data_IF_298839258165
#
_entry.id   IF_298839258165
#
_cell.length_a   1.000
_cell.length_b   1.000
_cell.length_c   1.000
_cell.angle_alpha   90.00
_cell.angle_beta   90.00
_cell.angle_gamma   90.00
#
_symmetry.space_group_name_H-M   'P 1'
#
loop_
_entity.id
_entity.type
_entity.pdbx_description
1 polymer ?
#
# COMPACT_ATOMS: atom_id res chain seq x y z
N UNK A 1 9.60 38.01 -39.14
CA UNK A 1 8.64 37.59 -38.01
C UNK A 1 8.55 36.16 -37.72
N UNK A 2 9.24 36.08 -36.04
CA UNK A 2 9.53 35.16 -35.41
C UNK A 2 7.84 34.04 -35.12
N UNK A 3 8.03 33.73 -35.50
CA UNK A 3 6.20 32.88 -35.19
C UNK A 3 6.87 32.06 -33.90
N UNK A 4 6.62 32.80 -32.56
CA UNK A 4 6.76 31.82 -31.29
C UNK A 4 5.74 30.33 -31.16
N UNK A 5 6.06 29.36 -31.53
CA UNK A 5 4.77 28.48 -31.25
C UNK A 5 5.43 28.37 -29.84
N UNK A 6 4.36 28.87 -28.71
CA UNK A 6 4.06 28.00 -28.01
C UNK A 6 3.43 26.67 -27.40
N UNK A 7 4.37 25.79 -27.87
CA UNK A 7 4.35 24.42 -27.09
C UNK A 7 3.83 24.59 -25.87
N UNK A 8 2.50 24.78 -25.35
CA UNK A 8 2.39 24.55 -23.89
C UNK A 8 2.95 23.34 -23.30
N UNK A 9 4.27 23.28 -22.77
CA UNK A 9 4.57 22.14 -22.20
C UNK A 9 3.38 21.47 -21.23
N UNK A 10 2.41 20.74 -21.77
CA UNK A 10 1.42 20.20 -20.66
C UNK A 10 2.45 18.99 -19.37
N UNK A 11 2.30 19.86 -18.07
CA UNK A 11 2.99 19.40 -17.25
C UNK A 11 2.97 18.03 -17.84
N UNK A 12 4.03 17.41 -17.65
CA UNK A 12 4.39 16.15 -17.32
C UNK A 12 3.23 14.89 -16.54
N UNK A 13 2.31 14.38 -17.16
CA UNK A 13 0.77 13.42 -16.30
C UNK A 13 1.87 12.73 -15.45
N UNK A 14 1.49 12.74 -13.98
CA UNK A 14 2.24 12.58 -12.76
C UNK A 14 1.99 10.25 -13.13
N UNK A 15 2.92 9.98 -12.96
CA UNK A 15 3.17 8.72 -13.30
C UNK A 15 1.84 7.90 -12.39
N UNK A 16 0.70 7.40 -12.50
CA UNK A 16 -0.05 6.13 -10.82
C UNK A 16 -0.62 5.37 -12.11
N UNK A 17 -0.63 4.31 -10.96
CA UNK A 17 -1.05 3.07 -11.43
C UNK A 17 -2.02 2.74 -10.53
N UNK A 18 -3.18 2.18 -10.63
CA UNK A 18 -3.77 1.15 -9.31
C UNK A 18 -4.04 0.16 -9.37
N UNK A 19 -4.12 -1.04 -8.67
CA UNK A 19 -4.80 -2.01 -8.66
C UNK A 19 -5.55 -2.39 -7.64
N UNK A 20 -6.50 -2.89 -7.57
CA UNK A 20 -7.41 -3.07 -6.45
C UNK A 20 -8.09 -4.06 -6.23
N UNK A 21 -7.89 -5.06 -5.11
CA UNK A 21 -8.36 -6.83 -5.32
C UNK A 21 -8.16 -7.82 -6.11
N UNK A 22 -6.58 -7.63 -5.68
CA UNK A 22 -5.50 -8.25 -6.87
C UNK A 22 -5.57 -10.08 -5.75
N UNK A 23 -5.95 -10.99 -6.28
CA UNK A 23 -5.81 -12.30 -5.85
C UNK A 23 -5.31 -12.82 -6.78
N UNK A 24 -4.12 -13.91 -6.37
CA UNK A 24 -3.30 -14.42 -7.01
C UNK A 24 -3.16 -15.69 -6.20
N UNK A 25 -2.24 -16.80 -6.37
CA UNK A 25 -1.32 -17.46 -6.32
C UNK A 25 0.54 -17.27 -6.00
N UNK A 26 0.78 -17.65 -5.11
CA UNK A 26 2.64 -17.51 -4.85
C UNK A 26 3.50 -19.00 -5.38
N UNK A 27 2.59 -19.81 -5.70
CA UNK A 27 2.88 -21.07 -5.96
C UNK A 27 3.29 -21.72 -4.45
N UNK A 28 2.53 -21.40 -3.17
CA UNK A 28 2.28 -21.98 -2.55
C UNK A 28 1.05 -22.14 -1.58
N UNK A 29 0.29 -20.77 -1.71
CA UNK A 29 -0.94 -20.41 -1.12
C UNK A 29 -1.28 -19.06 -1.99
N UNK A 30 -2.60 -18.90 -1.93
CA UNK A 30 -3.32 -18.30 -2.55
C UNK A 30 -3.60 -16.56 -1.51
N UNK A 31 -3.49 -15.70 -2.05
CA UNK A 31 -3.01 -14.42 -1.77
C UNK A 31 -3.98 -13.24 -2.39
N UNK A 32 -4.49 -12.72 -1.29
CA UNK A 32 -5.43 -11.17 -1.71
C UNK A 32 -4.65 -10.01 -0.89
N UNK A 33 -4.56 -9.24 -1.66
CA UNK A 33 -3.74 -7.70 -1.93
C UNK A 33 -5.11 -6.89 -1.78
N UNK A 34 -5.51 -5.98 -1.31
CA UNK A 34 -6.46 -4.61 -1.14
C UNK A 34 -6.46 -3.62 -2.17
N UNK A 35 -5.31 -3.17 -2.51
CA UNK A 35 -5.05 -1.95 -3.26
C UNK A 35 -2.90 -2.24 -3.47
N UNK A 36 -2.89 -1.82 -4.84
CA UNK A 36 -1.65 -1.49 -5.18
C UNK A 36 -1.42 -0.76 -5.71
N UNK A 37 -0.09 0.29 -5.57
CA UNK A 37 -0.05 1.83 -6.18
C UNK A 37 1.40 1.69 -6.67
N UNK A 38 1.47 1.71 -8.15
CA UNK A 38 2.67 1.94 -9.05
C UNK A 38 3.01 3.27 -9.17
N UNK A 39 3.89 3.97 -9.35
CA UNK A 39 4.76 5.00 -9.49
C UNK A 39 5.93 5.04 -10.16
N UNK A 40 6.63 6.55 -9.80
CA UNK A 40 8.26 6.41 -9.94
C UNK A 40 9.23 5.24 -9.10
N UNK A 41 8.59 5.82 -7.84
CA UNK A 41 9.25 5.05 -6.56
C UNK A 41 9.30 3.59 -6.76
N UNK A 42 8.45 2.88 -7.02
CA UNK A 42 8.26 1.49 -7.03
C UNK A 42 6.82 1.17 -6.96
N UNK A 43 6.36 0.87 -5.93
CA UNK A 43 4.93 -0.80 -5.35
C UNK A 43 4.77 0.17 -4.35
N UNK A 44 3.46 0.87 -3.88
CA UNK A 44 2.89 0.33 -2.90
C UNK A 44 1.84 -0.27 -2.86
N UNK A 45 1.96 -1.00 -1.32
CA UNK A 45 1.12 -1.99 -1.28
C UNK A 45 0.20 -1.53 0.11
N UNK A 46 -0.96 -1.64 -0.04
CA UNK A 46 -2.05 -1.27 1.17
C UNK A 46 -2.65 -2.17 1.56
N UNK A 47 -3.00 -2.39 3.00
CA UNK A 47 -3.78 -3.20 3.70
C UNK A 47 -4.89 -2.50 4.55
N UNK A 48 -6.59 -2.87 4.01
CA UNK A 48 -7.15 -1.75 4.77
C UNK A 48 -7.52 -3.11 6.10
N UNK A 49 -7.95 -2.49 7.16
CA UNK A 49 -8.58 -2.61 7.99
C UNK A 49 -10.02 -1.95 8.26
N UNK A 50 -11.01 -2.91 8.27
CA UNK A 50 -12.22 -1.90 8.35
C UNK A 50 -12.82 -2.25 9.90
N UNK A 51 -12.15 -1.95 11.02
CA UNK A 51 -12.27 -2.03 12.20
C UNK A 51 -12.61 -0.62 12.87
N UNK A 52 -13.41 -0.78 13.91
CA UNK A 52 -13.76 0.28 14.70
C UNK A 52 -13.38 0.48 16.01
N UNK A 53 -13.41 1.14 17.18
CA UNK A 53 -12.96 1.16 18.33
C UNK A 53 -11.39 1.66 18.75
N UNK A 54 -10.54 1.06 20.02
CA UNK A 54 -9.03 1.42 19.75
C UNK A 54 -8.49 0.70 19.38
N UNK A 55 -7.50 0.84 18.65
CA UNK A 55 -6.55 -0.39 17.82
C UNK A 55 -5.29 0.26 18.85
N UNK A 56 -5.02 -1.36 19.63
CA UNK A 56 -3.91 -1.16 20.05
C UNK A 56 -2.54 -2.00 19.31
N UNK A 57 -1.35 -1.80 19.05
CA UNK A 57 -0.47 -2.69 18.63
C UNK A 57 1.15 -1.70 18.72
N UNK A 58 1.84 -2.62 18.17
CA UNK A 58 3.03 -2.43 18.15
C UNK A 58 3.75 -3.01 16.66
N UNK A 59 4.56 -2.31 16.03
CA UNK A 59 5.30 -2.70 14.78
C UNK A 59 5.54 -4.18 14.62
N UNK A 60 6.56 -4.41 16.05
CA UNK A 60 6.88 -5.39 15.68
C UNK A 60 5.92 -7.20 16.43
N UNK A 61 5.07 -6.56 17.10
CA UNK A 61 4.16 -7.67 17.52
C UNK A 61 3.40 -8.36 16.41
N UNK A 62 3.01 -9.67 16.32
CA UNK A 62 2.26 -10.21 16.01
C UNK A 62 0.62 -10.17 16.27
N UNK A 63 0.43 -9.94 17.40
CA UNK A 63 -0.82 -10.14 17.68
C UNK A 63 -1.26 -8.49 18.36
N UNK A 64 -2.04 -7.93 17.60
CA UNK A 64 -2.61 -6.15 17.96
C UNK A 64 -4.19 -7.03 18.89
N UNK A 65 -4.23 -5.54 19.46
CA UNK A 65 -5.82 -5.38 20.22
C UNK A 65 -7.18 -4.42 19.64
N UNK A 66 -8.12 -5.21 19.78
CA UNK A 66 -9.17 -3.78 19.62
C UNK A 66 -10.04 -3.79 20.47
N UNK A 67 -10.41 -2.46 20.84
CA UNK A 67 -11.79 -2.20 21.92
C UNK A 67 -12.61 -1.91 21.80
N UNK A 68 -13.79 -2.31 22.24
CA UNK A 68 -14.97 -1.66 21.73
C UNK A 68 -15.95 -1.77 22.95
N UNK A 69 -16.67 -0.86 23.30
CA UNK A 69 -17.93 -0.92 24.26
C UNK A 69 -17.27 -0.44 25.31
N UNK A 70 -16.38 0.76 25.14
CA UNK A 70 -15.73 1.76 26.21
C UNK A 70 -14.59 0.90 26.51
N UNK A 71 -14.16 0.03 26.54
CA UNK A 71 -13.22 -1.14 27.06
C UNK A 71 -13.89 -2.28 27.79
N UNK A 72 -15.10 -2.71 27.18
CA UNK A 72 -15.80 -3.90 28.06
C UNK A 72 -15.73 -5.36 27.47
N UNK A 73 -14.90 -4.93 25.81
CA UNK A 73 -15.05 -5.82 25.10
C UNK A 73 -13.55 -5.82 24.10
N UNK A 74 -12.68 -6.85 24.76
CA UNK A 74 -11.73 -6.86 24.13
C UNK A 74 -11.45 -7.42 23.15
N UNK A 75 -10.66 -7.59 21.81
CA UNK A 75 -10.43 -8.57 20.73
C UNK A 75 -9.19 -8.94 20.07
N UNK A 76 -8.68 -9.90 20.15
CA UNK A 76 -7.24 -9.59 19.13
C UNK A 76 -7.40 -10.27 17.95
N UNK A 77 -6.35 -9.85 17.13
CA UNK A 77 -6.46 -9.54 15.56
C UNK A 77 -5.06 -10.43 15.04
N UNK A 78 -4.67 -11.13 13.62
CA UNK A 78 -3.39 -11.10 13.49
C UNK A 78 -2.63 -9.47 13.37
N UNK A 79 -1.85 -9.08 13.31
CA UNK A 79 -0.75 -7.55 12.97
C UNK A 79 -1.06 -7.49 11.70
N UNK A 80 -2.13 -6.49 11.21
CA UNK A 80 -2.22 -6.42 9.52
C UNK A 80 -0.70 -5.63 9.25
N UNK A 81 0.11 -5.10 9.90
CA UNK A 81 1.59 -4.72 9.41
C UNK A 81 2.13 -6.31 8.82
N UNK A 82 2.24 -7.39 9.70
CA UNK A 82 3.01 -8.78 9.28
C UNK A 82 1.86 -9.24 8.03
N UNK A 83 0.78 -9.30 8.05
CA UNK A 83 0.07 -9.44 7.13
C UNK A 83 0.45 -8.77 5.89
N UNK A 84 0.63 -7.52 5.41
CA UNK A 84 1.28 -7.17 4.25
C UNK A 84 2.39 -7.08 4.26
N UNK A 85 3.36 -7.52 5.03
CA UNK A 85 4.36 -8.05 4.71
C UNK A 85 4.65 -9.36 4.22
N UNK A 86 3.41 -10.00 4.35
CA UNK A 86 3.53 -11.35 3.51
C UNK A 86 3.03 -11.16 2.16
N UNK A 87 1.95 -10.32 1.66
CA UNK A 87 1.67 -9.79 0.47
C UNK A 87 2.93 -9.71 -0.45
N UNK A 88 3.64 -8.35 0.73
CA UNK A 88 4.94 -7.82 -0.21
C UNK A 88 5.71 -9.34 -0.67
N UNK A 89 6.37 -10.10 0.87
CA UNK A 89 7.20 -11.13 0.19
C UNK A 89 6.58 -11.99 -1.14
N UNK A 90 5.03 -12.36 -1.21
CA UNK A 90 4.80 -13.11 -2.15
C UNK A 90 4.80 -12.53 -3.96
N UNK A 91 4.58 -10.97 -3.24
CA UNK A 91 4.43 -10.27 -4.70
C UNK A 91 5.77 -9.90 -5.60
N UNK A 92 7.30 -10.44 -4.32
CA UNK A 92 8.42 -9.96 -4.93
C UNK A 92 9.07 -11.32 -5.38
N UNK A 93 8.75 -12.46 -4.85
CA UNK A 93 8.94 -13.94 -5.24
C UNK A 93 8.21 -14.04 -6.62
N UNK A 94 6.81 -13.75 -7.11
CA UNK A 94 6.55 -13.64 -8.17
C UNK A 94 6.91 -13.05 -9.36
N UNK A 95 7.49 -11.90 -8.99
CA UNK A 95 8.08 -10.75 -9.76
C UNK A 95 9.77 -10.97 -9.88
N UNK A 96 10.09 -11.25 -9.28
CA UNK A 96 11.57 -11.18 -9.24
C UNK A 96 12.56 -10.18 -9.60
N UNK A 97 11.97 -8.85 -8.57
CA UNK A 97 12.66 -7.54 -8.99
C UNK A 97 12.94 -7.25 -7.75
N UNK A 98 14.04 -6.02 -7.87
CA UNK A 98 15.07 -5.37 -7.15
C UNK A 98 13.73 -3.80 -6.81
N UNK A 99 12.73 -3.65 -7.65
CA UNK A 99 12.60 -2.60 -7.11
C UNK A 99 11.89 -2.43 -5.68
N UNK A 100 11.65 -0.80 -5.13
CA UNK A 100 11.53 -0.85 -3.80
C UNK A 100 9.92 -0.98 -3.45
N UNK A 101 9.18 -1.73 -2.64
CA UNK A 101 8.28 -2.23 -2.23
C UNK A 101 8.08 -1.55 -0.61
N UNK A 102 6.85 -0.31 -0.39
CA UNK A 102 6.36 0.27 0.41
C UNK A 102 5.14 -0.11 1.44
N UNK A 103 5.13 -0.53 2.34
CA UNK A 103 3.94 -0.98 3.08
C UNK A 103 3.45 0.26 3.63
N UNK A 104 1.68 -0.02 3.83
CA UNK A 104 0.94 0.74 4.55
C UNK A 104 -0.26 0.13 5.16
N UNK A 105 -0.64 0.63 6.09
CA UNK A 105 -1.88 -0.02 7.13
C UNK A 105 -3.37 1.25 6.79
N UNK A 106 -4.20 0.97 6.43
CA UNK A 106 -5.27 1.92 6.49
C UNK A 106 -6.62 1.52 7.43
N UNK A 107 -6.98 2.24 7.93
CA UNK A 107 -8.10 1.81 8.94
C UNK A 107 -9.44 2.48 8.50
N UNK A 108 -10.10 2.08 7.79
CA UNK A 108 -11.23 3.20 7.12
C UNK A 108 -12.49 2.95 8.13
N UNK A 109 -12.50 2.81 9.24
CA UNK A 109 -13.44 2.96 10.05
C UNK A 109 -13.03 4.04 11.13
N UNK A 110 -14.01 5.30 11.37
CA UNK A 110 -13.55 5.61 12.64
C UNK A 110 -13.53 5.49 13.95
N UNK A 111 -12.51 5.56 14.81
CA UNK A 111 -11.79 5.23 16.58
C UNK A 111 -10.64 5.67 16.64
N UNK A 112 -9.84 4.97 17.30
CA UNK A 112 -8.53 5.62 17.75
C UNK A 112 -7.43 4.78 17.81
N UNK A 113 -5.85 5.23 16.68
CA UNK A 113 -5.15 4.66 16.89
C UNK A 113 -3.82 4.61 17.70
N UNK A 114 -4.12 3.87 18.70
CA UNK A 114 -3.02 3.41 19.53
C UNK A 114 -1.85 2.99 19.52
N UNK A 115 -1.44 3.03 18.18
CA UNK A 115 -0.22 1.96 17.74
C UNK A 115 0.98 2.91 17.66
N UNK A 116 2.12 2.11 17.75
CA UNK A 116 3.64 2.46 17.72
C UNK A 116 4.06 1.95 16.52
N UNK A 117 4.51 2.30 15.78
CA UNK A 117 5.30 2.19 14.51
C UNK A 117 6.15 3.56 13.99
N UNK A 118 7.64 2.21 13.01
CA UNK A 118 8.33 3.50 13.06
C UNK A 118 9.10 3.53 11.81
N UNK A 119 8.61 2.21 10.82
CA UNK A 119 8.66 1.99 9.57
C UNK A 119 7.37 1.81 8.48
N UNK A 120 6.58 1.65 8.98
CA UNK A 120 5.05 1.46 8.49
C UNK A 120 3.80 2.42 8.91
N UNK A 121 3.62 3.21 8.44
CA UNK A 121 2.87 3.81 8.80
C UNK A 121 1.14 3.23 8.69
N UNK A 122 0.49 3.57 9.98
CA UNK A 122 -0.58 3.10 9.82
C UNK A 122 -1.67 3.69 10.40
N UNK A 123 -2.46 4.71 9.25
CA UNK A 123 -3.47 5.34 9.21
C UNK A 123 -4.65 5.81 9.53
N UNK A 124 -5.27 6.65 9.03
CA UNK A 124 -7.17 6.78 8.93
C UNK A 124 -6.62 7.27 7.15
N UNK A 125 -7.52 7.36 6.55
CA UNK A 125 -7.60 7.69 5.07
C UNK A 125 -6.87 8.96 4.60
N UNK A 126 -8.04 9.88 5.02
CA UNK A 126 -7.43 11.22 4.84
C UNK A 126 -5.42 11.27 5.46
N UNK A 127 -5.24 10.73 6.28
CA UNK A 127 -3.90 11.22 6.73
C UNK A 127 -3.09 10.03 5.76
N UNK A 128 -3.22 9.10 5.46
CA UNK A 128 -2.97 7.84 4.55
C UNK A 128 -2.55 8.88 2.80
N UNK A 129 -3.33 9.25 2.39
CA UNK A 129 -3.72 10.76 1.31
C UNK A 129 -2.44 11.19 1.44
N UNK A 130 -1.78 12.13 2.58
CA UNK A 130 -1.03 13.29 2.26
C UNK A 130 0.00 12.54 2.60
N UNK A 131 0.28 11.25 3.38
CA UNK A 131 1.37 10.66 3.72
C UNK A 131 1.85 10.15 2.20
N UNK A 132 1.25 9.23 1.28
CA UNK A 132 1.78 8.65 -0.09
C UNK A 132 1.86 9.86 -1.17
N UNK A 133 1.25 10.51 -0.96
CA UNK A 133 1.32 12.09 -1.88
C UNK A 133 2.86 13.00 -1.52
N UNK A 134 3.19 12.86 -0.07
CA UNK A 134 4.41 14.04 0.38
C UNK A 134 5.67 12.50 0.74
N UNK A 135 5.76 10.94 0.02
CA UNK A 135 6.42 10.46 0.45
C UNK A 135 8.08 10.58 -0.29
N UNK A 136 9.19 10.93 0.32
CA UNK A 136 10.45 11.53 -0.02
C UNK A 136 10.47 9.99 -0.27
N UNK A 137 11.26 9.67 -1.51
CA UNK A 137 11.16 8.01 -2.16
C UNK A 137 12.68 8.92 -3.67
N UNK A 138 13.29 7.99 -3.92
CA UNK A 138 13.94 8.58 -5.08
C UNK A 138 13.02 8.07 -6.33
N UNK A 139 13.00 8.51 -7.41
CA UNK A 139 12.08 8.01 -8.49
C UNK A 139 13.32 6.42 -9.04
N UNK A 140 12.64 5.48 -9.20
CA UNK A 140 14.00 4.47 -9.76
C UNK A 140 13.35 3.92 -10.71
N UNK A 141 12.02 4.03 -11.76
CA UNK A 141 11.33 3.95 -12.48
C UNK A 141 11.03 4.85 -13.44
N UNK A 142 10.92 5.10 -14.81
CA UNK A 142 10.44 5.78 -15.91
C UNK A 142 8.78 5.39 -15.75
N UNK A 143 8.21 6.38 -16.71
CA UNK A 143 6.51 6.15 -16.60
C UNK A 143 6.32 4.66 -17.65
N UNK A 144 7.34 4.25 -18.08
CA UNK A 144 7.08 2.91 -19.28
C UNK A 144 7.75 1.82 -18.47
N UNK A 145 8.59 1.95 -17.56
CA UNK A 145 9.22 0.42 -16.53
C UNK A 145 8.18 0.60 -15.27
N UNK A 146 6.96 1.64 -15.19
CA UNK A 146 6.37 1.73 -14.13
C UNK A 146 4.76 1.13 -14.82
N UNK A 147 4.43 1.25 -16.21
CA UNK A 147 3.22 0.94 -16.81
C UNK A 147 3.79 -0.62 -17.18
N UNK A 148 5.14 -1.03 -17.17
CA UNK A 148 5.57 -3.19 -17.61
C UNK A 148 5.70 -3.40 -15.99
N UNK A 149 5.68 -3.06 -15.33
CA UNK A 149 5.51 -3.43 -13.76
C UNK A 149 4.02 -3.54 -13.46
N UNK A 150 3.22 -2.66 -14.13
CA UNK A 150 2.05 -2.35 -13.61
C UNK A 150 0.78 -3.52 -14.56
N UNK A 151 1.65 -3.90 -15.17
CA UNK A 151 1.18 -5.50 -16.40
C UNK A 151 1.45 -6.71 -15.99
N UNK A 152 3.02 -6.55 -15.72
CA UNK A 152 3.40 -7.99 -14.92
C UNK A 152 2.68 -8.21 -13.66
N UNK A 153 2.20 -7.26 -12.46
CA UNK A 153 1.52 -7.58 -11.55
C UNK A 153 0.00 -8.34 -12.09
N UNK A 154 -0.51 -7.33 -12.90
CA UNK A 154 -1.92 -7.58 -13.28
C UNK A 154 -2.15 -8.89 -13.82
N UNK A 155 -1.11 -9.53 -14.63
CA UNK A 155 -1.10 -10.89 -14.91
C UNK A 155 -1.15 -11.89 -14.29
N UNK A 156 -0.36 -11.28 -12.65
CA UNK A 156 -0.39 -12.41 -11.32
C UNK A 156 -2.13 -12.36 -11.02
N UNK A 157 -2.88 -12.23 -11.57
CA UNK A 157 -4.47 -12.34 -10.99
C UNK A 157 -4.63 -13.99 -12.15
N UNK A 158 -5.39 -14.32 -10.64
CA UNK A 158 -5.57 -15.82 -10.74
C UNK A 158 -7.51 -15.27 -11.33
N UNK A 159 -7.63 -16.42 -12.73
CA UNK A 159 -8.81 -16.60 -13.63
C UNK A 159 -10.43 -16.95 -12.61
#
# INVERSE_FOLDING_TARGET
>A
YVIKFFVGRSKPKKTKFVISDLDFNDGTHDVHVDHIIINTQGVHVIETENMKGIIYGKESETEWEQSLEHGKLMKKFYSPIKQNSGHIYSLKKKLNTTVPFFSYIVFTKRGSLAVKTVHVPVEYPFAFSQTIKNKKAHDVLNHDQAEELYHAILALKKN
#
